data_IF_881835084832
#
_entry.id   IF_881835084832
#
_cell.length_a   1.000
_cell.length_b   1.000
_cell.length_c   1.000
_cell.angle_alpha   90.00
_cell.angle_beta   90.00
_cell.angle_gamma   90.00
#
_symmetry.space_group_name_H-M   'P 1'
#
loop_
_entity.id
_entity.type
_entity.pdbx_description
1 polymer ?
#
# COMPACT_ATOMS: atom_id res chain seq x y z
N UNK A 1 -15.36 -6.38 -12.60
CA UNK A 1 -14.80 -5.90 -12.85
C UNK A 1 -13.09 -5.28 -13.09
N UNK A 2 -12.59 -4.51 -13.86
CA UNK A 2 -10.89 -4.80 -14.06
C UNK A 2 -10.64 -3.97 -12.44
N UNK A 3 -9.70 -5.05 -11.81
CA UNK A 3 -9.07 -4.17 -10.68
C UNK A 3 -8.35 -3.00 -10.68
N UNK A 4 -7.78 -2.36 -11.72
CA UNK A 4 -6.98 -1.41 -12.38
C UNK A 4 -7.65 -0.16 -12.70
N UNK A 5 -8.58 -0.30 -13.61
CA UNK A 5 -9.62 0.80 -13.53
C UNK A 5 -10.84 0.92 -13.70
N UNK A 6 -11.65 -0.02 -12.66
CA UNK A 6 -12.66 -0.39 -12.92
C UNK A 6 -13.69 -0.67 -13.94
N UNK A 7 -13.32 -0.78 -14.67
CA UNK A 7 -14.46 -0.58 -16.16
C UNK A 7 -15.08 -2.40 -16.31
N UNK A 8 -16.27 -2.42 -16.28
CA UNK A 8 -16.70 -4.19 -16.75
C UNK A 8 -16.18 -4.72 -17.81
N UNK A 9 -15.45 -5.97 -16.91
CA UNK A 9 -15.08 -7.03 -18.49
C UNK A 9 -15.96 -7.20 -19.27
N UNK A 10 -15.45 -8.03 -20.46
CA UNK A 10 -16.07 -8.38 -21.32
C UNK A 10 -16.85 -9.79 -20.83
N UNK A 11 -18.22 -10.28 -21.20
CA UNK A 11 -19.34 -11.14 -20.95
C UNK A 11 -18.35 -12.36 -21.72
N UNK A 12 -17.40 -12.20 -22.54
CA UNK A 12 -16.42 -13.61 -23.13
C UNK A 12 -15.07 -13.71 -22.30
N UNK A 13 -14.84 -12.73 -21.63
CA UNK A 13 -13.64 -12.68 -20.68
C UNK A 13 -13.22 -13.97 -19.78
N UNK A 14 -12.48 -14.77 -20.18
CA UNK A 14 -12.21 -16.05 -19.02
C UNK A 14 -12.34 -16.27 -17.73
N UNK A 15 -12.75 -16.60 -16.81
CA UNK A 15 -13.50 -16.60 -14.98
C UNK A 15 -11.93 -15.82 -14.50
N UNK A 16 -11.03 -15.83 -15.01
CA UNK A 16 -9.84 -15.70 -14.24
C UNK A 16 -9.13 -14.11 -14.63
N UNK A 17 -10.02 -13.54 -15.61
CA UNK A 17 -9.47 -12.19 -16.43
C UNK A 17 -9.61 -10.98 -15.07
N UNK A 18 -8.63 -10.73 -14.41
CA UNK A 18 -8.88 -9.27 -13.74
C UNK A 18 -8.80 -7.95 -14.41
N UNK A 19 -8.15 -7.94 -15.56
CA UNK A 19 -7.76 -6.50 -16.47
C UNK A 19 -8.25 -6.84 -17.99
N UNK A 20 -9.43 -5.57 -17.75
CA UNK A 20 -9.67 -5.09 -19.14
C UNK A 20 -8.86 -5.22 -20.29
N UNK A 21 -7.69 -5.40 -20.34
CA UNK A 21 -6.62 -4.71 -21.54
C UNK A 21 -5.50 -5.32 -20.94
N UNK A 22 -4.80 -5.46 -21.99
CA UNK A 22 -3.40 -5.41 -21.93
C UNK A 22 -3.03 -4.20 -20.84
N UNK A 23 -2.92 -2.65 -21.66
CA UNK A 23 -2.62 -1.85 -21.03
C UNK A 23 -2.84 -1.50 -19.52
N UNK A 24 -4.31 -1.69 -19.57
CA UNK A 24 -4.41 -1.98 -17.40
C UNK A 24 -3.79 -3.26 -16.94
N UNK A 25 -3.39 -4.26 -17.58
CA UNK A 25 -2.45 -5.16 -16.68
C UNK A 25 -0.48 -4.51 -16.93
N UNK A 26 -0.25 -3.39 -18.12
CA UNK A 26 1.04 -2.97 -18.02
C UNK A 26 1.04 -2.11 -17.05
N UNK A 27 0.00 -1.22 -16.62
CA UNK A 27 -0.21 -0.28 -15.73
C UNK A 27 -0.13 -0.64 -14.51
N UNK A 28 -1.29 -1.45 -14.05
CA UNK A 28 -1.00 -2.42 -12.20
C UNK A 28 0.41 -2.89 -12.65
N UNK A 29 0.90 -3.65 -13.00
CA UNK A 29 2.79 -3.78 -12.75
C UNK A 29 3.48 -3.02 -13.18
N UNK A 30 3.45 -1.87 -13.66
CA UNK A 30 4.79 -0.29 -13.55
C UNK A 30 4.26 0.01 -12.66
N UNK A 31 3.09 0.11 -11.89
CA UNK A 31 3.31 0.73 -10.54
C UNK A 31 3.58 0.07 -9.40
N UNK A 32 3.99 -0.95 -9.26
CA UNK A 32 4.66 -1.78 -8.54
C UNK A 32 3.49 -2.68 -7.47
N UNK A 33 2.52 -1.84 -7.23
CA UNK A 33 1.60 -2.51 -5.93
C UNK A 33 1.50 -3.73 -6.21
N UNK A 34 1.39 -4.48 -4.97
CA UNK A 34 1.40 -5.54 -5.24
C UNK A 34 -0.34 -6.26 -5.83
N UNK A 35 -0.86 -7.20 -6.47
CA UNK A 35 -1.82 -7.72 -6.53
C UNK A 35 -2.69 -8.13 -5.57
N UNK A 36 -2.48 -8.85 -5.18
CA UNK A 36 -3.13 -9.14 -3.29
C UNK A 36 -4.11 -7.57 -2.91
N UNK A 37 -2.85 -6.78 -3.20
CA UNK A 37 -3.72 -5.38 -2.59
C UNK A 37 -4.80 -4.96 -3.17
N UNK A 38 -4.44 -5.47 -4.51
CA UNK A 38 -5.43 -4.56 -5.74
C UNK A 38 -6.47 -5.35 -5.97
N UNK A 39 -6.86 -6.36 -5.54
CA UNK A 39 -7.68 -7.14 -5.19
C UNK A 39 -8.78 -7.12 -4.15
N UNK A 40 -8.57 -6.72 -3.12
CA UNK A 40 -9.08 -6.04 -2.39
C UNK A 40 -9.99 -4.78 -2.27
N UNK A 41 -11.55 -4.62 -1.48
CA UNK A 41 -12.28 -3.42 -1.27
C UNK A 41 -11.30 -2.79 -0.29
N UNK A 42 -10.39 -2.20 -0.03
CA UNK A 42 -9.54 -1.85 1.45
C UNK A 42 -8.41 -0.53 0.94
N UNK A 43 -9.50 0.45 0.07
CA UNK A 43 -8.52 1.49 -0.13
C UNK A 43 -9.57 2.64 -0.23
N UNK A 44 -8.97 3.84 0.96
CA UNK A 44 -9.54 5.41 0.91
C UNK A 44 -8.48 6.25 0.05
N UNK A 45 -9.35 7.02 0.21
CA UNK A 45 -8.28 8.61 -0.09
C UNK A 45 -7.40 9.30 1.13
N UNK A 46 -7.17 10.17 1.12
CA UNK A 46 -6.73 11.10 1.89
C UNK A 46 -6.16 12.24 1.60
N UNK A 47 -6.38 13.28 2.82
CA UNK A 47 -6.29 15.26 2.16
C UNK A 47 -4.87 15.39 2.73
N UNK A 48 -4.34 16.69 2.88
CA UNK A 48 -3.19 17.06 2.98
C UNK A 48 -2.62 16.86 4.45
N UNK A 49 -4.02 16.71 5.15
CA UNK A 49 -3.40 16.28 6.48
C UNK A 49 -3.55 15.09 7.03
N UNK A 50 -3.04 14.11 6.04
CA UNK A 50 -3.13 12.37 5.85
C UNK A 50 -4.56 12.35 6.89
N UNK A 51 -5.84 12.96 6.65
CA UNK A 51 -6.94 12.53 7.33
C UNK A 51 -7.35 11.54 6.06
N UNK A 52 -8.19 10.31 6.74
CA UNK A 52 -8.51 9.12 6.00
C UNK A 52 -9.92 10.35 5.30
N UNK A 53 -10.39 9.49 3.79
CA UNK A 53 -11.25 10.19 3.02
C UNK A 53 -12.07 9.00 2.47
N UNK A 54 -13.56 9.02 2.60
CA UNK A 54 -14.01 7.94 1.85
C UNK A 54 -13.93 8.22 0.13
N UNK A 55 -13.85 7.45 -0.63
CA UNK A 55 -13.18 7.87 -2.31
C UNK A 55 -14.99 7.92 -3.14
N UNK A 56 -16.06 7.34 -2.17
CA UNK A 56 -17.03 7.46 -2.64
C UNK A 56 -17.87 8.40 -2.67
N UNK A 57 -17.92 9.57 -1.70
CA UNK A 57 -18.51 10.57 -1.20
C UNK A 57 -17.47 11.90 -0.85
N UNK A 58 -16.21 11.78 -0.46
CA UNK A 58 -15.75 12.76 -0.12
C UNK A 58 -15.91 13.26 1.29
N UNK A 59 -16.67 12.58 2.32
CA UNK A 59 -16.53 12.40 3.51
C UNK A 59 -15.63 11.61 4.30
N UNK A 60 -15.28 12.09 5.81
CA UNK A 60 -14.38 11.02 6.49
C UNK A 60 -14.59 9.63 5.94
N UNK A 61 -13.48 8.91 6.15
CA UNK A 61 -13.21 7.63 6.46
C UNK A 61 -12.78 7.29 7.65
N UNK A 62 -12.91 6.02 7.98
CA UNK A 62 -12.47 5.34 9.17
C UNK A 62 -11.41 4.01 8.81
N UNK A 63 -10.61 3.76 9.44
CA UNK A 63 -9.79 2.40 9.22
C UNK A 63 -9.99 1.47 9.69
N UNK A 64 -11.36 1.11 10.83
CA UNK A 64 -11.96 0.30 11.42
C UNK A 64 -13.78 0.10 10.88
N UNK A 65 -13.96 0.94 9.93
CA UNK A 65 -14.85 0.98 9.52
C UNK A 65 -15.26 0.54 7.17
N UNK A 66 -15.39 -0.67 7.57
CA UNK A 66 -15.42 -1.35 5.93
C UNK A 66 -16.20 -0.58 4.75
N UNK A 67 -17.51 0.04 5.59
CA UNK A 67 -18.14 0.69 4.62
C UNK A 67 -18.14 1.85 4.19
N UNK A 68 -16.53 2.51 4.53
CA UNK A 68 -15.91 3.96 4.33
C UNK A 68 -14.88 4.02 3.19
N UNK A 69 -14.17 2.27 2.59
CA UNK A 69 -13.50 1.99 2.18
C UNK A 69 -14.21 1.82 0.12
N UNK A 70 -13.19 1.16 -0.83
CA UNK A 70 -13.38 1.38 -1.81
C UNK A 70 -12.76 0.54 -2.30
N UNK A 71 -12.67 -0.23 -3.85
CA UNK A 71 -11.76 -0.66 -4.67
C UNK A 71 -10.39 0.17 -4.99
N UNK A 72 -9.35 -0.57 -5.28
CA UNK A 72 -8.34 0.27 -5.81
C UNK A 72 -8.87 1.35 -6.95
N UNK A 73 -9.24 0.91 -7.86
CA UNK A 73 -9.86 1.89 -9.29
C UNK A 73 -10.95 2.98 -8.42
N UNK A 74 -11.75 2.85 -7.27
CA UNK A 74 -12.48 4.01 -7.23
C UNK A 74 -11.71 5.08 -6.75
N UNK A 75 -10.88 4.16 -5.47
CA UNK A 75 -10.08 5.37 -4.86
C UNK A 75 -9.20 6.34 -6.02
N UNK A 76 -8.58 5.61 -6.35
CA UNK A 76 -7.59 6.01 -7.67
C UNK A 76 -8.13 7.39 -8.42
N UNK A 77 -9.65 6.42 -8.65
CA UNK A 77 -10.33 7.26 -10.12
C UNK A 77 -10.53 8.92 -8.71
N UNK A 78 -10.64 8.44 -7.75
CA UNK A 78 -11.34 9.88 -6.65
C UNK A 78 -10.59 10.92 -6.38
N UNK A 79 -9.24 10.44 -6.57
CA UNK A 79 -8.08 10.79 -5.85
C UNK A 79 -6.74 10.23 -6.07
N UNK A 80 -5.45 11.49 -6.83
CA UNK A 80 -4.30 10.59 -6.75
C UNK A 80 -3.88 10.15 -5.02
N UNK A 81 -4.13 10.22 -4.59
CA UNK A 81 -3.84 10.46 -3.06
C UNK A 81 -4.19 9.19 -2.25
N UNK A 82 -3.56 7.71 -2.60
CA UNK A 82 -4.41 6.41 -1.49
C UNK A 82 -3.82 5.97 -0.67
N UNK A 83 -4.37 5.58 -0.06
CA UNK A 83 -4.02 4.78 1.14
C UNK A 83 -4.85 3.43 1.28
N UNK A 84 -4.10 2.36 1.85
CA UNK A 84 -4.66 1.01 1.80
C UNK A 84 -5.14 0.77 3.85
N UNK A 85 -5.94 0.49 3.88
CA UNK A 85 -6.70 -0.01 5.22
C UNK A 85 -5.84 -1.30 5.61
N UNK A 86 -5.22 -1.60 6.50
CA UNK A 86 -4.75 -2.61 7.13
C UNK A 86 -5.38 -3.90 7.09
N UNK A 87 -4.98 -5.12 7.38
CA UNK A 87 -6.55 -6.45 7.72
C UNK A 87 -5.93 -7.60 6.46
N UNK A 88 -6.81 -8.44 6.77
CA UNK A 88 -6.80 -9.80 6.18
C UNK A 88 -5.66 -10.28 5.76
N UNK A 89 -4.08 -10.47 6.60
CA UNK A 89 -2.96 -10.92 6.52
C UNK A 89 -2.30 -10.14 5.80
N UNK A 90 -2.60 -8.75 5.94
CA UNK A 90 -1.31 -7.73 5.01
C UNK A 90 -0.96 -6.81 5.94
N UNK A 91 -0.25 -6.69 6.38
CA UNK A 91 1.00 -6.05 7.12
C UNK A 91 2.05 -4.94 6.55
N UNK A 92 2.54 -3.79 7.28
CA UNK A 92 3.61 -2.83 6.49
C UNK A 92 4.07 -2.47 8.02
N UNK A 93 5.42 -2.43 7.65
CA UNK A 93 6.76 -1.87 8.46
C UNK A 93 6.63 -0.38 7.82
N UNK A 94 6.76 0.83 8.59
CA UNK A 94 6.64 2.13 8.30
C UNK A 94 8.14 2.66 9.06
N UNK A 95 9.11 3.13 8.21
CA UNK A 95 10.15 3.61 8.82
C UNK A 95 10.51 5.10 8.05
N UNK A 96 9.85 5.76 9.28
CA UNK A 96 10.00 8.04 9.25
C UNK A 96 11.49 7.68 9.16
N UNK A 97 12.02 8.77 7.84
CA UNK A 97 13.18 9.59 7.78
C UNK A 97 14.89 8.65 7.82
N UNK A 98 14.15 7.57 7.49
CA UNK A 98 15.56 6.38 6.90
C UNK A 98 15.84 6.68 5.37
N UNK A 99 15.67 7.70 4.59
CA UNK A 99 16.58 7.98 3.06
C UNK A 99 17.26 9.62 3.57
N UNK A 100 18.14 9.36 3.48
CA UNK A 100 19.24 10.66 3.99
C UNK A 100 19.12 11.83 2.87
N UNK A 101 19.57 12.69 3.10
CA UNK A 101 19.82 13.95 1.86
C UNK A 101 20.62 13.33 0.71
N UNK A 102 21.28 12.86 0.57
CA UNK A 102 22.34 11.93 -0.62
C UNK A 102 21.16 10.21 -1.14
N UNK A 103 19.92 10.44 -0.71
CA UNK A 103 19.22 9.37 -1.07
C UNK A 103 19.95 8.11 -0.99
N UNK A 104 20.43 7.52 -0.06
CA UNK A 104 21.01 6.89 0.66
C UNK A 104 20.30 5.96 1.77
N UNK A 105 19.98 4.87 2.20
CA UNK A 105 19.39 4.35 3.72
C UNK A 105 20.10 4.97 4.93
N UNK A 106 19.66 4.85 5.93
CA UNK A 106 20.15 4.44 7.62
C UNK A 106 20.92 3.32 7.52
N UNK A 107 22.01 3.14 8.01
CA UNK A 107 22.87 2.12 8.25
C UNK A 107 21.29 0.56 8.99
N UNK A 108 20.51 0.87 9.74
CA UNK A 108 19.00 0.13 10.20
C UNK A 108 18.16 0.12 9.25
N UNK A 109 17.94 1.05 8.18
CA UNK A 109 16.86 0.96 7.31
C UNK A 109 18.06 0.26 6.17
N UNK A 110 18.86 0.04 5.89
CA UNK A 110 20.18 -0.97 4.97
C UNK A 110 19.71 -2.48 5.50
N UNK A 111 19.69 -2.40 6.84
CA UNK A 111 19.76 -3.79 7.73
C UNK A 111 18.98 -4.54 7.24
N UNK A 112 17.62 -3.75 7.43
CA UNK A 112 15.81 -3.85 7.44
C UNK A 112 15.66 -4.45 5.95
N UNK A 113 16.34 -3.93 4.83
CA UNK A 113 15.54 -3.75 3.46
C UNK A 113 16.69 -5.22 3.40
N UNK A 114 17.93 -4.82 3.42
CA UNK A 114 18.36 -6.56 3.39
C UNK A 114 17.93 -7.86 4.17
N UNK A 115 17.46 -7.59 4.89
CA UNK A 115 16.06 -8.54 5.38
C UNK A 115 15.05 -9.32 4.95
N UNK A 116 14.52 -8.48 4.62
CA UNK A 116 13.74 -8.16 3.56
C UNK A 116 13.23 -8.66 1.74
N UNK A 117 14.44 -9.12 1.57
CA UNK A 117 14.98 -9.12 0.19
C UNK A 117 13.49 -8.96 -1.11
N UNK A 118 12.61 -10.19 -0.81
CA UNK A 118 11.75 -10.17 -1.55
C UNK A 118 10.70 -9.80 -1.64
N UNK A 119 10.79 -8.53 -0.81
CA UNK A 119 9.22 -8.44 0.11
C UNK A 119 9.39 -6.67 -1.21
N UNK A 120 8.33 -6.17 -1.65
CA UNK A 120 7.63 -4.90 -2.19
C UNK A 120 7.75 -3.20 -1.05
N UNK A 121 8.91 -2.96 -1.15
CA UNK A 121 9.12 -1.41 -0.43
C UNK A 121 8.99 -0.16 -1.37
N UNK A 122 8.28 0.67 -0.74
CA UNK A 122 8.18 1.47 -1.60
C UNK A 122 8.82 2.96 -0.97
N UNK A 123 8.81 4.06 -1.31
CA UNK A 123 9.17 5.22 -0.67
C UNK A 123 7.49 5.96 0.16
N UNK A 124 7.88 6.48 1.06
CA UNK A 124 6.47 7.17 2.01
C UNK A 124 6.31 8.51 1.59
N UNK A 125 4.98 9.14 1.48
CA UNK A 125 5.08 10.18 0.54
C UNK A 125 5.72 11.42 1.26
N UNK A 126 6.30 11.85 2.24
CA UNK A 126 7.77 12.45 2.66
C UNK A 126 9.01 12.34 1.64
N UNK A 127 9.18 11.17 1.20
CA UNK A 127 10.59 10.86 0.48
C UNK A 127 11.38 10.49 0.99
N UNK A 128 11.42 10.89 2.55
CA UNK A 128 12.43 10.22 3.15
C UNK A 128 12.44 9.15 3.94
N UNK A 129 11.16 8.28 4.10
CA UNK A 129 10.65 7.20 4.47
C UNK A 129 10.33 6.29 3.71
N UNK A 130 10.60 4.78 4.39
CA UNK A 130 10.25 3.61 3.71
C UNK A 130 8.54 2.54 3.87
N UNK A 131 7.57 1.94 3.37
CA UNK A 131 6.49 1.32 3.85
C UNK A 131 7.58 -0.36 2.69
N UNK A 132 7.62 -1.11 3.82
CA UNK A 132 7.98 -2.49 3.57
C UNK A 132 6.52 -3.13 3.58
N UNK A 133 5.88 -3.97 2.93
CA UNK A 133 4.49 -3.84 2.64
C UNK A 133 5.10 -5.97 2.82
N UNK A 134 4.00 -6.53 3.27
CA UNK A 134 4.36 -8.40 3.34
C UNK A 134 2.91 -8.59 4.21
N UNK A 135 2.89 -10.32 4.09
CA UNK A 135 1.67 -10.58 4.75
C UNK A 135 2.33 -10.85 6.31
N UNK A 136 1.27 -10.72 7.34
CA UNK A 136 1.26 -11.39 8.81
C UNK A 136 0.26 -11.10 9.16
N UNK A 137 0.00 -11.91 10.45
CA UNK A 137 -0.93 -12.24 11.09
C UNK A 137 -1.56 -10.61 11.33
N UNK A 138 -3.46 -10.92 12.15
CA UNK A 138 -3.45 -9.44 12.54
C UNK A 138 -2.85 -9.71 14.12
N UNK A 139 -2.56 -8.45 14.55
CA UNK A 139 -1.70 -8.37 16.12
C UNK A 139 -2.11 -6.67 16.25
N UNK A 140 -1.89 -6.46 17.61
CA UNK A 140 -1.99 -5.13 17.70
C UNK A 140 -0.70 -4.21 17.83
N UNK A 141 -0.40 -3.12 16.71
CA UNK A 141 0.67 -2.12 15.77
C UNK A 141 1.80 -1.98 16.93
N UNK A 142 2.74 -1.83 16.80
CA UNK A 142 4.10 -2.11 17.73
C UNK A 142 5.05 -0.32 17.33
N UNK A 143 5.44 -0.09 18.27
CA UNK A 143 6.94 0.95 17.78
C UNK A 143 8.07 0.51 18.33
N UNK A 144 8.96 0.20 17.99
CA UNK A 144 10.41 0.04 18.58
C UNK A 144 11.76 1.18 17.71
N UNK A 145 12.46 0.51 18.64
CA UNK A 145 13.45 1.67 18.24
C UNK A 145 14.57 0.57 17.44
N UNK A 146 15.48 0.39 16.32
CA UNK A 146 16.17 -0.47 16.23
C UNK A 146 17.23 0.45 15.56
N UNK A 147 18.61 0.72 16.30
CA UNK A 147 19.99 1.14 16.27
C UNK A 147 19.83 2.88 15.72
N UNK A 148 18.75 3.53 16.23
CA UNK A 148 18.12 5.07 16.46
C UNK A 148 18.11 5.03 15.14
N UNK A 149 16.88 3.94 14.86
CA UNK A 149 15.67 4.17 13.90
C UNK A 149 14.30 3.60 14.16
N UNK A 150 13.75 4.32 14.08
CA UNK A 150 12.26 4.66 14.38
C UNK A 150 11.42 3.19 13.64
N UNK A 151 10.92 2.32 13.94
CA UNK A 151 10.21 1.16 13.17
C UNK A 151 8.56 1.02 13.71
N UNK A 152 7.88 1.34 12.81
CA UNK A 152 6.41 1.33 13.17
C UNK A 152 5.87 -0.42 12.84
N UNK A 153 5.17 -1.18 13.28
CA UNK A 153 4.42 -1.89 12.74
C UNK A 153 3.26 -2.32 12.77
N UNK A 154 2.50 -2.66 12.07
CA UNK A 154 0.83 -2.52 11.88
C UNK A 154 -0.05 -3.53 10.65
N UNK A 155 -0.57 -4.30 11.14
CA UNK A 155 -1.26 -5.22 10.16
C UNK A 155 -2.98 -5.03 10.36
N UNK A 156 -3.19 -4.08 11.19
CA UNK A 156 -5.19 -4.07 11.37
C UNK A 156 -4.79 -2.82 12.63
N UNK A 157 -6.27 -1.96 12.13
CA UNK A 157 -6.60 -1.20 13.08
C UNK A 157 -5.94 0.39 12.06
N UNK A 158 -4.99 0.38 11.14
CA UNK A 158 -4.61 1.07 10.60
C UNK A 158 -4.89 1.71 9.57
N UNK A 159 -4.65 2.63 8.51
CA UNK A 159 -4.39 2.67 6.98
C UNK A 159 -3.23 3.07 6.88
N UNK A 160 -2.36 3.05 5.44
CA UNK A 160 -1.26 3.47 5.51
C UNK A 160 -1.19 3.58 4.06
N UNK A 161 -0.17 5.34 3.96
CA UNK A 161 -0.35 5.83 2.26
C UNK A 161 0.14 4.68 1.41
N UNK A 162 -0.41 5.04 0.61
CA UNK A 162 0.44 4.02 -1.11
C UNK A 162 0.69 5.38 -1.73
N UNK A 163 2.06 5.07 -2.12
CA UNK A 163 2.37 6.28 -2.89
C UNK A 163 3.22 5.60 -4.46
N UNK A 164 3.03 3.99 -4.77
CA UNK A 164 3.92 3.24 -6.13
C UNK A 164 4.99 4.43 -6.29
N UNK A 165 5.69 4.43 -5.03
CA UNK A 165 6.88 4.81 -5.84
C UNK A 165 8.06 4.09 -5.23
N UNK A 166 7.71 2.86 -6.09
CA UNK A 166 9.20 1.58 -5.47
C UNK A 166 10.26 2.34 -5.57
N UNK A 167 10.71 1.50 -4.23
CA UNK A 167 12.44 1.63 -3.41
C UNK A 167 12.86 -0.09 -3.76
N UNK A 168 11.99 -1.02 -3.71
CA UNK A 168 12.51 -2.39 -4.23
C UNK A 168 11.18 -2.83 -4.46
N UNK A 169 11.12 -3.75 -5.95
CA UNK A 169 10.53 -4.62 -6.63
C UNK A 169 10.38 -5.54 -5.79
N UNK A 170 9.03 -6.56 -5.77
CA UNK A 170 8.97 -7.85 -4.79
C UNK A 170 7.41 -7.65 -5.05
N UNK A 171 6.93 -8.94 -3.67
CA UNK A 171 5.48 -9.53 -4.20
C UNK A 171 5.57 -9.26 -2.06
N UNK A 172 4.04 -9.69 -1.61
CA UNK A 172 3.77 -9.95 -0.46
C UNK A 172 4.52 -10.93 0.46
N UNK A 173 5.43 -11.09 0.77
CA UNK A 173 6.31 -12.29 1.44
C UNK A 173 5.97 -11.90 3.07
N UNK A 174 6.12 -12.86 3.99
CA UNK A 174 5.94 -12.68 5.35
C UNK A 174 7.17 -11.49 5.87
N UNK A 175 6.30 -10.50 6.59
CA UNK A 175 7.38 -10.16 7.77
C UNK A 175 7.26 -10.30 9.23
#
# INVERSE_FOLDING_TARGET
>A
MCIWCGKTLFTSARKDTIYCSGACKVAAHRSGIPTPMLKTARWINWDSNKRPINPANGNAASSTNPETWASHAEARNANKHIGFVLGQGIGCIDLDHCITANKTLTPAAQELVEYYPDNWIEISPSGDGLHIWGTAPEMKGMRREWHGQQIEFYTTGRYITVTGRTWQKGSMQPL
#
